data_IF_661872909291
#
_entry.id   IF_661872909291
#
_cell.length_a   1.000
_cell.length_b   1.000
_cell.length_c   1.000
_cell.angle_alpha   90.00
_cell.angle_beta   90.00
_cell.angle_gamma   90.00
#
_symmetry.space_group_name_H-M   'P 1'
#
loop_
_entity.id
_entity.type
_entity.pdbx_description
1 polymer ?
#
# COMPACT_ATOMS: atom_id res chain seq x y z
N UNK A 1 -17.00 6.97 -18.36
CA UNK A 1 -17.81 6.29 -17.34
C UNK A 1 -16.71 5.50 -16.62
N UNK A 2 -16.52 5.04 -15.44
CA UNK A 2 -15.89 4.66 -14.52
C UNK A 2 -16.39 3.30 -14.48
N UNK A 3 -15.44 2.46 -14.43
CA UNK A 3 -15.49 1.14 -14.69
C UNK A 3 -16.02 0.56 -13.34
N UNK A 4 -16.70 -0.03 -13.43
CA UNK A 4 -17.10 -0.68 -11.82
C UNK A 4 -16.44 -1.98 -11.68
N UNK A 5 -15.62 -2.46 -12.24
CA UNK A 5 -15.11 -3.92 -11.98
C UNK A 5 -13.41 -3.37 -11.95
N UNK A 6 -13.03 -2.26 -12.07
CA UNK A 6 -11.93 -1.95 -11.27
C UNK A 6 -11.91 -0.99 -10.73
N UNK A 7 -10.95 -1.51 -9.42
CA UNK A 7 -10.77 -1.05 -8.43
C UNK A 7 -9.14 -0.46 -8.37
N UNK A 8 -8.87 1.33 -8.83
CA UNK A 8 -7.76 1.56 -8.33
C UNK A 8 -7.73 1.52 -6.58
N UNK A 9 -6.29 1.17 -6.51
CA UNK A 9 -5.67 1.22 -5.02
C UNK A 9 -5.50 2.99 -4.20
N UNK A 10 -5.62 3.16 -3.47
CA UNK A 10 -5.53 4.44 -3.13
C UNK A 10 -3.74 4.68 -3.16
N UNK A 11 -3.15 5.95 -3.28
CA UNK A 11 -2.16 6.22 -2.80
C UNK A 11 -2.57 6.76 -1.40
N UNK A 12 -1.61 6.46 -0.43
CA UNK A 12 -1.52 6.89 1.09
C UNK A 12 -0.18 8.06 1.04
N UNK A 13 -1.23 9.35 1.55
CA UNK A 13 -0.41 10.20 1.46
C UNK A 13 -0.94 11.21 2.97
N UNK A 14 -0.07 10.88 4.01
CA UNK A 14 -0.18 11.63 5.43
C UNK A 14 -0.01 12.92 5.27
N UNK A 15 -1.59 13.22 6.65
CA UNK A 15 -1.57 14.60 6.73
C UNK A 15 -1.12 15.05 8.10
N UNK A 16 0.65 15.32 7.83
CA UNK A 16 0.92 15.63 8.94
C UNK A 16 0.46 16.90 9.43
N UNK A 17 0.38 17.15 11.05
CA UNK A 17 0.43 18.62 11.74
C UNK A 17 1.24 19.43 11.90
N UNK A 18 1.49 20.52 12.08
CA UNK A 18 2.82 21.45 12.10
C UNK A 18 3.03 21.32 13.66
N UNK A 19 2.50 21.58 14.30
CA UNK A 19 2.30 21.63 16.22
C UNK A 19 2.47 19.99 16.60
N UNK A 20 2.87 18.75 15.85
CA UNK A 20 3.11 17.85 16.34
C UNK A 20 4.08 17.52 15.68
N UNK A 21 5.14 16.53 16.60
CA UNK A 21 6.24 15.71 16.08
C UNK A 21 5.82 14.23 15.96
N UNK A 22 6.98 13.83 14.70
CA UNK A 22 6.50 12.58 14.49
C UNK A 22 7.82 11.55 14.26
N UNK A 23 7.98 10.46 14.74
CA UNK A 23 9.32 9.67 14.74
C UNK A 23 9.05 8.31 15.03
N UNK A 24 9.83 7.66 15.40
CA UNK A 24 10.24 6.00 15.67
C UNK A 24 10.86 5.74 17.08
N UNK A 25 11.98 5.97 17.90
CA UNK A 25 12.27 6.32 18.36
C UNK A 25 11.30 6.60 20.00
N UNK A 26 11.13 7.85 19.90
CA UNK A 26 10.87 8.63 21.32
C UNK A 26 9.04 8.02 21.30
N UNK A 27 8.40 7.83 22.21
CA UNK A 27 7.60 7.07 22.67
C UNK A 27 6.04 8.13 22.09
N UNK A 28 6.01 9.34 22.52
CA UNK A 28 5.07 10.64 21.96
C UNK A 28 4.61 10.46 20.35
N UNK A 29 6.68 10.81 20.16
CA UNK A 29 6.53 10.70 18.46
C UNK A 29 5.62 9.75 17.91
N UNK A 30 6.73 8.68 18.12
CA UNK A 30 6.23 7.06 17.66
C UNK A 30 4.56 7.00 17.79
N UNK A 31 3.88 7.49 18.57
CA UNK A 31 2.66 7.61 18.71
C UNK A 31 1.75 8.24 17.80
N UNK A 32 2.27 9.34 17.93
CA UNK A 32 1.94 10.52 16.61
C UNK A 32 1.66 9.88 15.60
N UNK A 33 3.04 9.64 14.77
CA UNK A 33 3.60 8.76 13.51
C UNK A 33 2.59 7.53 13.34
N UNK A 34 2.09 6.70 14.33
CA UNK A 34 1.27 5.34 13.86
C UNK A 34 -0.07 6.02 14.01
N UNK A 35 -1.07 7.60 14.60
CA UNK A 35 -2.07 7.80 14.52
C UNK A 35 -2.37 8.50 12.84
N UNK A 36 -1.33 8.78 12.47
CA UNK A 36 -1.39 9.92 11.31
C UNK A 36 -1.57 8.91 10.19
N UNK A 37 -0.48 7.63 10.39
CA UNK A 37 -0.64 6.95 9.21
C UNK A 37 -1.96 5.86 9.18
N UNK A 38 -2.48 5.48 10.62
CA UNK A 38 -3.51 4.77 10.55
C UNK A 38 -4.85 5.38 9.74
N UNK A 39 -4.47 6.85 10.05
CA UNK A 39 -5.69 7.84 9.67
C UNK A 39 -5.80 7.44 8.31
N UNK A 40 -4.70 7.76 7.73
CA UNK A 40 -3.71 7.76 6.47
C UNK A 40 -4.32 6.49 5.45
N UNK A 41 -4.47 5.52 5.70
CA UNK A 41 -4.26 3.97 5.62
C UNK A 41 -6.12 3.81 5.85
N UNK A 42 -6.93 4.69 6.65
CA UNK A 42 -8.13 4.04 6.86
C UNK A 42 -8.21 2.97 7.58
N UNK A 43 -7.20 2.36 8.83
CA UNK A 43 -6.98 1.30 9.30
C UNK A 43 -6.49 0.14 8.59
N UNK A 44 -5.97 0.46 7.64
CA UNK A 44 -5.70 -0.92 6.76
C UNK A 44 -4.06 -0.89 6.03
N UNK A 45 -3.17 -2.06 6.41
CA UNK A 45 -2.00 -2.05 5.63
C UNK A 45 -1.49 -1.63 4.65
N UNK A 46 -0.74 -1.10 4.68
CA UNK A 46 -0.10 0.07 3.38
C UNK A 46 0.50 -1.08 2.12
N UNK A 47 0.57 -2.21 2.21
CA UNK A 47 1.32 -3.45 1.45
C UNK A 47 -0.43 -4.43 0.77
N UNK A 48 -0.48 -5.12 1.81
CA UNK A 48 -1.73 -5.81 1.56
C UNK A 48 -3.13 -5.40 1.81
N UNK A 49 -3.45 -3.66 2.28
CA UNK A 49 -5.00 -4.12 2.22
C UNK A 49 -5.69 -4.26 3.19
N UNK A 50 -5.43 -5.33 4.15
CA UNK A 50 -6.04 -6.02 4.97
C UNK A 50 -6.17 -5.30 6.53
N UNK A 51 -7.29 -5.00 6.64
CA UNK A 51 -7.88 -4.37 8.30
C UNK A 51 -6.53 -4.55 8.84
N UNK A 52 -6.11 -3.37 9.97
CA UNK A 52 -4.79 -3.58 11.08
C UNK A 52 -5.42 -2.64 12.42
N UNK A 53 -7.24 -3.16 12.23
CA UNK A 53 -7.66 -2.51 13.60
C UNK A 53 -8.65 -3.57 13.72
N UNK A 54 -8.59 -4.26 14.43
CA UNK A 54 -9.76 -5.57 15.36
C UNK A 54 -9.77 -5.70 16.29
N UNK A 55 -11.16 -5.38 16.53
CA UNK A 55 -12.07 -5.39 18.17
C UNK A 55 -10.97 -4.40 18.96
N UNK A 56 -10.76 -3.57 18.37
CA UNK A 56 -9.96 -2.25 19.15
C UNK A 56 -8.65 -2.20 19.31
N UNK A 57 -7.31 -4.05 19.13
CA UNK A 57 -6.55 -4.38 19.19
C UNK A 57 -5.80 -3.57 17.81
N UNK A 58 -4.33 -3.07 17.94
CA UNK A 58 -3.81 -2.54 17.13
C UNK A 58 -2.60 -3.87 16.35
N UNK A 59 -3.02 -4.22 15.25
CA UNK A 59 -2.23 -5.12 14.57
C UNK A 59 -1.47 -4.51 13.79
N UNK A 60 -0.42 -3.80 13.63
CA UNK A 60 0.55 -3.51 12.73
C UNK A 60 1.63 -2.46 13.41
N UNK A 61 2.69 -2.77 12.45
CA UNK A 61 4.26 -1.89 12.67
C UNK A 61 4.57 -0.97 12.02
N UNK A 62 5.14 -0.01 12.80
CA UNK A 62 6.05 1.23 11.58
C UNK A 62 7.06 0.50 11.40
N UNK A 63 7.00 0.84 9.83
CA UNK A 63 8.29 0.01 8.76
C UNK A 63 8.52 1.03 7.69
N UNK A 64 9.98 0.40 7.63
CA UNK A 64 10.94 1.69 6.99
C UNK A 64 11.02 1.50 5.50
N UNK A 65 10.22 2.28 4.90
CA UNK A 65 10.34 1.14 3.47
C UNK A 65 11.73 1.08 2.40
N UNK A 66 13.36 1.82 2.92
CA UNK A 66 14.09 1.56 2.64
C UNK A 66 14.45 1.11 3.88
N UNK A 67 15.71 -0.26 4.33
CA UNK A 67 15.68 -0.48 5.67
C UNK A 67 16.95 0.10 6.40
N UNK A 68 16.93 0.41 7.30
CA UNK A 68 17.54 0.79 8.16
C UNK A 68 19.14 0.69 8.27
N UNK A 69 19.66 -0.36 7.86
CA UNK A 69 21.03 -0.56 7.40
C UNK A 69 21.35 -0.23 6.56
N UNK A 70 21.08 0.38 5.31
CA UNK A 70 21.35 1.14 3.94
C UNK A 70 21.94 2.51 4.96
N UNK A 71 21.51 3.17 6.24
CA UNK A 71 21.93 4.58 6.79
C UNK A 71 20.98 4.74 8.06
N UNK A 72 21.91 4.92 8.78
CA UNK A 72 21.79 5.28 10.57
C UNK A 72 19.96 6.69 10.26
N UNK A 73 20.53 7.04 9.15
CA UNK A 73 19.42 8.47 9.06
C UNK A 73 17.94 8.16 8.74
N UNK A 74 18.09 7.02 8.35
CA UNK A 74 16.62 6.52 7.55
C UNK A 74 15.94 6.27 9.02
N UNK A 75 16.70 5.85 10.22
CA UNK A 75 15.80 4.97 11.25
C UNK A 75 14.52 6.32 11.57
N UNK A 76 15.17 7.66 11.89
CA UNK A 76 14.13 8.48 12.32
C UNK A 76 13.44 9.76 10.76
N UNK A 77 13.80 8.98 9.73
CA UNK A 77 13.15 9.59 8.09
C UNK A 77 11.76 9.58 8.24
N UNK A 78 11.14 10.32 8.86
CA UNK A 78 9.30 10.18 8.85
C UNK A 78 9.00 9.70 7.62
N UNK A 79 9.08 10.51 6.10
CA UNK A 79 8.91 10.14 5.16
C UNK A 79 9.50 8.68 4.59
N UNK A 80 10.24 8.26 5.17
CA UNK A 80 10.57 7.05 4.73
C UNK A 80 9.35 5.45 5.75
N UNK A 81 9.35 6.43 6.51
CA UNK A 81 8.23 5.57 7.49
C UNK A 81 6.61 5.34 7.11
N UNK A 82 6.31 3.69 6.41
CA UNK A 82 5.14 3.86 6.57
C UNK A 82 4.50 2.66 7.52
N UNK A 83 3.04 2.07 7.48
CA UNK A 83 2.10 1.14 8.29
C UNK A 83 2.12 -0.22 7.99
N UNK A 84 2.26 -1.17 8.36
CA UNK A 84 2.40 -2.48 7.85
C UNK A 84 1.80 -3.79 9.22
N UNK A 85 0.97 -4.39 8.26
CA UNK A 85 0.79 -5.46 9.58
C UNK A 85 2.21 -6.57 9.71
N UNK A 86 2.41 -7.25 10.77
CA UNK A 86 3.40 -8.25 10.92
C UNK A 86 3.40 -9.19 9.36
N UNK A 87 3.05 -9.81 8.84
CA UNK A 87 3.24 -11.08 8.06
C UNK A 87 3.70 -9.93 6.49
N UNK A 88 3.33 -8.66 6.21
CA UNK A 88 4.09 -8.03 5.31
C UNK A 88 5.07 -7.57 6.00
N UNK A 89 5.32 -6.74 7.52
CA UNK A 89 6.77 -6.15 7.55
C UNK A 89 7.87 -7.16 7.82
N UNK A 90 7.63 -8.40 8.68
CA UNK A 90 8.34 -9.38 9.33
C UNK A 90 8.94 -10.19 8.25
N UNK A 91 8.10 -10.82 7.80
CA UNK A 91 7.91 -11.99 6.34
C UNK A 91 8.68 -11.31 5.26
N UNK A 92 7.17 -10.87 4.61
CA UNK A 92 7.29 -10.78 2.85
C UNK A 92 8.52 -9.57 2.44
N UNK A 93 8.46 -8.54 2.77
CA UNK A 93 9.30 -7.50 3.43
C UNK A 93 10.53 -8.13 3.13
N UNK A 94 11.11 -8.50 4.88
CA UNK A 94 12.54 -8.94 4.87
C UNK A 94 12.68 -9.57 4.16
N UNK A 95 12.20 -10.94 3.16
CA UNK A 95 12.30 -11.60 2.17
C UNK A 95 13.49 -10.59 1.33
N UNK A 96 14.46 -11.31 1.29
CA UNK A 96 15.64 -11.03 0.37
C UNK A 96 16.24 -9.02 0.80
N UNK A 97 15.97 -9.07 1.93
CA UNK A 97 16.57 -7.67 2.90
C UNK A 97 18.05 -7.72 2.09
N UNK A 98 18.81 -8.53 2.39
CA UNK A 98 20.09 -8.87 2.05
C UNK A 98 20.34 -8.44 0.77
N UNK A 99 20.03 -8.42 -0.19
CA UNK A 99 20.08 -8.43 -1.59
C UNK A 99 19.84 -6.69 -1.84
N UNK A 100 19.21 -6.26 -0.97
CA UNK A 100 18.43 -4.64 -1.12
C UNK A 100 19.72 -3.59 -0.73
N UNK A 101 20.46 -4.12 -0.39
CA UNK A 101 21.95 -3.60 0.34
C UNK A 101 22.68 -2.27 -0.45
N UNK A 102 22.59 -1.18 -0.75
CA UNK A 102 22.88 0.15 -1.59
C UNK A 102 24.58 -0.32 -1.29
N UNK A 103 25.12 0.37 -2.25
CA UNK A 103 26.88 0.70 -2.27
C UNK A 103 26.74 1.27 -1.73
N UNK A 104 27.84 0.94 -1.29
CA UNK A 104 29.13 2.51 -0.30
C UNK A 104 28.96 3.73 -0.99
N UNK A 105 28.74 3.73 -2.20
CA UNK A 105 29.28 5.10 -3.12
C UNK A 105 27.82 5.80 -2.67
N UNK A 106 26.61 5.15 -3.54
CA UNK A 106 25.30 5.66 -3.09
C UNK A 106 24.64 6.36 -1.57
N UNK A 107 25.16 5.14 -0.52
CA UNK A 107 25.12 5.60 1.09
C UNK A 107 25.64 6.59 1.20
N UNK A 108 26.90 7.20 0.95
CA UNK A 108 27.71 8.22 0.93
C UNK A 108 27.20 9.61 0.68
N UNK A 109 27.08 9.54 -0.55
CA UNK A 109 25.94 10.06 -1.39
C UNK A 109 24.83 10.82 -0.60
N UNK A 110 24.26 9.62 -0.42
CA UNK A 110 22.26 10.06 0.59
C UNK A 110 23.19 11.09 1.76
N UNK A 111 24.00 10.33 2.53
CA UNK A 111 24.68 11.01 3.77
C UNK A 111 25.27 12.63 3.61
N UNK A 112 25.38 12.53 2.67
CA UNK A 112 26.49 14.17 2.38
C UNK A 112 25.53 14.94 2.01
N UNK A 113 24.57 14.65 1.46
CA UNK A 113 23.12 15.53 0.71
C UNK A 113 22.12 15.65 1.56
N UNK A 114 22.16 14.27 2.46
CA UNK A 114 21.11 14.68 3.77
C UNK A 114 21.06 15.64 4.76
N UNK A 115 20.78 16.62 5.03
CA UNK A 115 20.91 17.95 6.48
C UNK A 115 20.22 17.26 7.18
N UNK A 116 19.75 16.18 7.25
CA UNK A 116 19.50 15.60 8.45
C UNK A 116 20.80 14.47 9.15
N UNK A 117 20.71 14.68 10.33
CA UNK A 117 22.00 14.01 11.34
C UNK A 117 21.46 12.88 12.19
N UNK A 118 21.97 11.73 12.58
CA UNK A 118 21.52 11.27 13.57
C UNK A 118 21.12 11.76 15.65
N UNK A 119 21.73 13.10 15.21
CA UNK A 119 21.20 13.85 16.53
C UNK A 119 20.72 14.80 16.46
N UNK A 120 20.14 15.58 14.99
CA UNK A 120 19.93 16.76 14.45
C UNK A 120 18.62 16.60 13.16
N UNK A 121 17.37 16.16 13.52
CA UNK A 121 16.37 15.56 12.12
C UNK A 121 15.76 16.84 12.19
N UNK A 122 15.48 17.04 10.98
CA UNK A 122 14.23 17.82 10.54
C UNK A 122 12.82 17.20 10.64
N UNK A 123 11.81 17.55 11.13
CA UNK A 123 10.13 17.25 10.88
C UNK A 123 9.60 16.51 9.45
N UNK A 124 10.63 16.31 8.72
CA UNK A 124 9.65 16.34 7.66
C UNK A 124 8.69 15.80 6.91
N UNK A 125 7.67 16.22 6.61
CA UNK A 125 6.42 15.37 6.16
C UNK A 125 6.66 14.93 4.86
N UNK A 126 7.01 15.72 3.94
CA UNK A 126 7.51 14.73 2.56
C UNK A 126 9.16 14.39 2.27
N UNK A 127 9.22 13.50 1.68
CA UNK A 127 10.79 13.40 0.83
C UNK A 127 11.81 14.18 0.37
N UNK A 128 12.73 14.82 1.02
CA UNK A 128 13.65 15.49 0.86
C UNK A 128 14.09 15.45 -1.12
N UNK A 129 14.89 15.95 -0.98
CA UNK A 129 15.74 15.33 -2.47
C UNK A 129 16.62 14.41 -2.28
N UNK A 130 17.64 14.70 -1.08
CA UNK A 130 18.45 13.21 -0.80
C UNK A 130 17.72 11.87 -1.24
N UNK A 131 16.19 12.22 0.00
CA UNK A 131 15.32 10.81 0.10
C UNK A 131 15.22 10.31 -1.70
N UNK A 132 14.77 11.37 -2.26
CA UNK A 132 14.00 10.82 -3.56
C UNK A 132 15.02 10.44 -4.05
N UNK A 133 16.35 10.76 -4.17
CA UNK A 133 17.69 10.16 -4.98
C UNK A 133 17.65 8.90 -4.65
N UNK A 134 17.81 8.85 -3.33
CA UNK A 134 17.96 7.09 -2.68
C UNK A 134 16.98 5.91 -2.78
N UNK A 135 15.79 6.52 -2.72
CA UNK A 135 14.32 5.48 -3.30
C UNK A 135 14.61 5.29 -4.67
N UNK A 136 15.17 6.04 -5.54
CA UNK A 136 15.24 5.71 -6.98
C UNK A 136 16.46 4.38 -7.11
N UNK A 137 17.52 5.16 -6.51
CA UNK A 137 18.58 3.83 -6.35
C UNK A 137 18.28 2.61 -5.90
N UNK A 138 17.42 2.60 -5.01
CA UNK A 138 16.75 1.18 -4.16
C UNK A 138 16.31 0.73 -5.24
N UNK A 139 15.56 1.25 -5.68
CA UNK A 139 14.24 0.54 -6.50
C UNK A 139 15.08 -0.08 -7.80
N UNK A 140 16.24 0.28 -8.50
CA UNK A 140 17.06 -0.61 -9.20
C UNK A 140 17.57 -1.75 -8.46
N UNK A 141 17.73 -2.33 -7.51
CA UNK A 141 18.32 -3.24 -6.73
C UNK A 141 17.38 -4.41 -7.37
N UNK A 142 18.04 -5.67 -7.65
CA UNK A 142 17.11 -7.05 -7.25
C UNK A 142 16.53 -7.40 -5.91
N UNK A 143 15.05 -7.04 -6.06
CA UNK A 143 14.28 -7.32 -5.27
C UNK A 143 13.65 -6.24 -4.49
N UNK A 144 14.26 -5.18 -5.07
CA UNK A 144 13.82 -3.39 -4.72
C UNK A 144 13.02 -3.23 -5.21
N UNK A 145 12.37 -3.42 -6.19
CA UNK A 145 11.04 -3.40 -6.95
C UNK A 145 9.78 -3.40 -5.96
N UNK A 146 9.57 -2.79 -5.02
CA UNK A 146 8.79 -2.38 -4.14
C UNK A 146 8.17 -0.64 -4.19
N UNK A 147 6.46 -0.92 -4.36
CA UNK A 147 6.12 0.25 -4.42
C UNK A 147 5.64 0.89 -2.82
N UNK A 148 7.24 1.67 -2.95
CA UNK A 148 7.35 2.09 -1.27
C UNK A 148 6.63 3.33 -0.50
N UNK A 149 5.98 2.65 0.59
CA UNK A 149 5.24 3.61 1.59
C UNK A 149 6.05 4.38 2.79
N UNK A 150 5.25 5.34 3.04
CA UNK A 150 4.26 6.40 2.63
C UNK A 150 4.34 6.78 1.53
N UNK A 151 3.12 7.63 0.33
CA UNK A 151 3.71 8.30 -0.41
C UNK A 151 3.58 7.68 -2.47
N UNK A 152 3.93 6.53 -2.31
CA UNK A 152 4.45 5.73 -3.29
C UNK A 152 5.86 6.03 -3.49
N UNK A 153 5.59 5.54 -5.53
CA UNK A 153 6.99 5.94 -5.85
C UNK A 153 6.65 6.13 -7.51
N UNK A 154 7.88 6.84 -8.38
CA UNK A 154 7.32 7.14 -9.52
C UNK A 154 8.38 6.36 -10.42
N UNK A 155 7.44 5.94 -11.49
CA UNK A 155 8.13 5.07 -12.37
C UNK A 155 9.27 6.08 -12.93
N UNK A 156 10.37 5.43 -13.54
CA UNK A 156 11.87 6.05 -13.93
C UNK A 156 11.67 6.60 -15.68
N UNK A 157 10.59 5.33 -16.56
CA UNK A 157 10.41 5.64 -17.80
C UNK A 157 9.19 6.88 -18.52
N UNK A 158 8.21 7.13 -17.07
CA UNK A 158 7.01 7.47 -17.60
C UNK A 158 6.70 8.74 -16.15
N UNK A 159 7.47 9.10 -15.69
CA UNK A 159 6.96 9.68 -14.33
C UNK A 159 5.81 9.26 -13.70
N UNK A 160 4.66 8.42 -14.03
CA UNK A 160 3.95 8.31 -13.47
C UNK A 160 3.87 7.04 -12.28
N UNK A 161 2.52 7.90 -11.60
CA UNK A 161 2.83 7.11 -9.86
C UNK A 161 2.52 6.13 -9.97
N UNK A 162 3.95 4.84 -9.68
CA UNK A 162 3.53 3.34 -9.71
C UNK A 162 2.46 2.86 -8.78
N UNK A 163 1.40 2.32 -9.28
CA UNK A 163 0.30 2.23 -8.26
C UNK A 163 -0.44 0.55 -8.89
N UNK A 164 -1.42 0.41 -8.56
CA UNK A 164 -2.34 -0.88 -8.71
C UNK A 164 -3.54 -0.87 -8.98
N UNK A 165 -4.32 -1.97 -9.38
CA UNK A 165 -6.00 -2.00 -9.53
C UNK A 165 -6.18 -3.14 -9.13
N UNK A 166 -7.22 -3.53 -8.75
CA UNK A 166 -7.80 -5.15 -8.76
C UNK A 166 -9.27 -5.37 -9.34
N UNK A 167 -8.65 -6.35 -10.58
CA UNK A 167 -9.59 -6.23 -11.72
C UNK A 167 -10.90 -8.05 -10.34
N UNK A 168 -12.06 -7.32 -10.16
CA UNK A 168 -12.99 -7.75 -9.93
C UNK A 168 -13.35 -8.84 -10.50
N UNK A 169 -13.40 -8.99 -12.16
CA UNK A 169 -13.85 -10.39 -12.83
C UNK A 169 -13.09 -11.55 -12.55
N UNK A 170 -12.01 -11.13 -12.50
CA UNK A 170 -10.62 -12.09 -12.62
C UNK A 170 -9.86 -12.25 -11.03
N UNK A 171 -10.39 -11.21 -10.45
CA UNK A 171 -10.21 -11.51 -9.15
C UNK A 171 -8.78 -11.12 -8.44
N UNK A 172 -8.06 -10.46 -9.28
CA UNK A 172 -6.30 -10.39 -9.34
C UNK A 172 -6.08 -8.69 -9.19
N UNK A 173 -5.08 -8.77 -8.79
CA UNK A 173 -4.22 -7.16 -8.55
C UNK A 173 -3.45 -7.45 -9.37
N UNK A 174 -3.70 -6.11 -10.61
CA UNK A 174 -2.77 -5.63 -11.34
C UNK A 174 -1.96 -4.62 -11.58
N UNK A 175 -1.14 -4.04 -12.25
CA UNK A 175 -0.36 -2.84 -12.47
C UNK A 175 -2.15 -1.90 -13.07
N UNK A 176 -2.20 -0.47 -12.61
CA UNK A 176 -3.17 0.26 -12.78
C UNK A 176 -3.28 0.96 -14.67
N UNK A 177 -3.25 0.27 -15.19
CA UNK A 177 -3.26 0.19 -16.71
C UNK A 177 -4.07 1.17 -17.13
N UNK A 178 -5.27 0.62 -16.66
CA UNK A 178 -6.27 1.95 -16.84
C UNK A 178 -6.47 2.92 -16.46
N UNK A 179 -5.61 3.37 -15.74
CA UNK A 179 -5.96 4.74 -15.07
C UNK A 179 -4.43 5.62 -15.31
N UNK A 180 -3.49 4.95 -15.61
CA UNK A 180 -1.60 5.22 -16.19
C UNK A 180 -1.71 4.54 -17.39
N UNK A 181 -0.35 5.17 -17.76
CA UNK A 181 0.56 4.81 -19.36
C UNK A 181 1.88 4.09 -18.29
N UNK A 182 1.51 2.73 -18.06
CA UNK A 182 3.44 2.08 -17.71
C UNK A 182 4.28 2.17 -18.98
N UNK A 183 5.41 2.01 -18.75
CA UNK A 183 6.68 1.33 -19.78
C UNK A 183 6.31 -0.38 -19.43
N UNK A 184 6.61 -0.99 -20.34
CA UNK A 184 6.93 -2.81 -19.68
C UNK A 184 7.62 -2.71 -18.86
N UNK A 185 8.54 -2.00 -18.48
CA UNK A 185 9.58 -2.15 -17.39
C UNK A 185 8.66 -1.99 -15.70
N UNK A 186 8.13 -0.51 -15.94
CA UNK A 186 7.08 -0.49 -14.89
C UNK A 186 6.23 -1.22 -14.44
N UNK A 187 5.73 -1.95 -15.47
CA UNK A 187 4.50 -2.85 -15.33
C UNK A 187 4.95 -4.34 -15.04
N UNK A 188 6.66 -4.42 -15.41
CA UNK A 188 7.25 -5.41 -14.76
C UNK A 188 7.45 -5.63 -12.98
N UNK A 189 8.09 -4.01 -13.09
CA UNK A 189 8.09 -3.59 -11.06
C UNK A 189 6.89 -3.76 -10.13
N UNK A 190 5.78 -3.29 -11.09
CA UNK A 190 4.41 -3.44 -10.31
C UNK A 190 4.41 -5.00 -10.09
N UNK A 191 4.56 -6.22 -10.92
CA UNK A 191 4.35 -7.20 -11.06
C UNK A 191 4.98 -8.33 -9.76
N UNK A 192 6.03 -7.29 -9.87
CA UNK A 192 7.01 -7.86 -8.65
C UNK A 192 6.40 -7.51 -7.79
N UNK A 193 6.21 -5.95 -7.19
CA UNK A 193 5.64 -5.90 -6.19
C UNK A 193 4.54 -6.98 -5.84
N UNK A 194 3.71 -7.25 -6.47
CA UNK A 194 2.08 -8.21 -6.61
C UNK A 194 2.67 -9.43 -5.91
N UNK A 195 3.38 -10.41 -5.92
CA UNK A 195 4.33 -10.92 -6.08
C UNK A 195 5.11 -11.14 -4.98
N UNK A 196 5.51 -9.97 -4.25
CA UNK A 196 6.27 -9.78 -3.17
C UNK A 196 5.37 -9.92 -1.97
N UNK A 197 4.68 -9.38 -2.15
CA UNK A 197 3.42 -9.27 -1.09
C UNK A 197 2.17 -10.16 -1.33
N UNK A 198 2.26 -10.98 -2.15
CA UNK A 198 1.44 -12.10 -2.35
C UNK A 198 0.13 -11.85 -2.38
N UNK A 199 -0.39 -10.88 -3.56
CA UNK A 199 -1.26 -10.05 -3.33
C UNK A 199 -2.39 -11.08 -4.68
N UNK A 200 -2.06 -11.60 -5.03
CA UNK A 200 -2.74 -12.99 -6.08
C UNK A 200 -2.59 -14.33 -5.80
N UNK A 201 -1.92 -14.51 -4.56
CA UNK A 201 -1.91 -15.34 -3.90
C UNK A 201 -2.88 -16.53 -3.70
N UNK A 202 -3.58 -17.47 -4.11
CA UNK A 202 -5.12 -18.27 -3.54
C UNK A 202 -5.32 -18.16 -2.38
N UNK A 203 -4.38 -18.52 -1.27
CA UNK A 203 -4.98 -18.31 0.14
C UNK A 203 -5.29 -17.01 0.53
N UNK A 204 -4.79 -15.87 -0.37
CA UNK A 204 -5.51 -14.54 0.29
C UNK A 204 -6.42 -13.73 -0.61
N UNK A 205 -6.59 -14.31 -1.58
CA UNK A 205 -6.85 -13.75 -2.79
C UNK A 205 -8.63 -13.74 -3.17
N UNK A 206 -9.02 -14.73 -2.25
CA UNK A 206 -10.70 -14.87 -2.50
C UNK A 206 -11.65 -14.79 -1.78
N UNK A 207 -11.44 -14.89 -0.36
CA UNK A 207 -13.01 -15.01 0.61
C UNK A 207 -13.72 -13.83 0.71
N UNK A 208 -12.78 -12.77 0.95
CA UNK A 208 -13.36 -11.65 1.55
C UNK A 208 -14.07 -10.90 0.38
N UNK A 209 -13.58 -10.36 -0.73
CA UNK A 209 -14.54 -9.99 -2.00
C UNK A 209 -15.89 -11.12 -2.24
N UNK A 210 -15.81 -12.23 -2.29
CA UNK A 210 -16.55 -13.56 -2.69
C UNK A 210 -17.46 -13.48 -1.70
N UNK A 211 -16.67 -13.02 -0.03
CA UNK A 211 -17.94 -13.21 0.80
C UNK A 211 -19.21 -12.43 1.09
N UNK A 212 -18.45 -11.08 0.69
CA UNK A 212 -19.60 -9.94 0.28
C UNK A 212 -20.15 -9.59 -0.64
N UNK A 213 -19.81 -10.13 -1.79
CA UNK A 213 -20.93 -10.22 -2.89
C UNK A 213 -21.86 -11.20 -2.85
N UNK A 214 -21.73 -12.70 -2.56
CA UNK A 214 -22.18 -13.32 -1.73
C UNK A 214 -23.81 -12.72 -0.89
N UNK A 215 -23.07 -12.20 0.06
CA UNK A 215 -24.28 -11.52 0.85
C UNK A 215 -24.68 -10.55 0.30
N UNK A 216 -24.50 -9.49 -0.42
CA UNK A 216 -25.17 -8.98 -1.17
C UNK A 216 -26.34 -9.67 -2.24
N UNK A 217 -25.43 -10.70 -2.69
CA UNK A 217 -26.94 -10.93 -3.56
C UNK A 217 -27.99 -11.86 -2.53
N UNK A 218 -27.69 -13.29 -1.69
CA UNK A 218 -28.37 -13.24 -0.58
C UNK A 218 -29.84 -12.53 0.49
N UNK A 219 -28.90 -11.34 0.77
CA UNK A 219 -29.80 -10.08 0.87
C UNK A 219 -30.85 -9.55 0.07
N UNK A 220 -30.49 -9.39 -1.41
CA UNK A 220 -31.33 -9.45 -2.53
C UNK A 220 -31.06 -7.56 -2.50
N UNK A 221 -29.78 -7.53 -2.75
CA UNK A 221 -28.83 -6.32 -3.21
C UNK A 221 -28.69 -5.17 -1.92
N UNK A 222 -29.10 -6.07 -0.92
CA UNK A 222 -29.18 -4.94 0.42
C UNK A 222 -27.39 -4.55 0.60
N UNK A 223 -26.95 -3.60 0.61
CA UNK A 223 -25.17 -3.49 1.35
C UNK A 223 -24.76 -3.65 2.74
N UNK A 224 -24.09 -4.86 2.82
CA UNK A 224 -24.26 -4.72 4.87
C UNK A 224 -23.81 -3.45 5.35
N UNK A 225 -23.92 -3.33 6.27
CA UNK A 225 -23.36 -2.14 7.15
C UNK A 225 -22.20 -2.98 8.22
N UNK A 226 -20.71 -2.82 8.19
CA UNK A 226 -20.28 -2.94 9.49
C UNK A 226 -18.68 -2.59 8.85
N UNK A 227 -17.61 -2.91 9.56
CA UNK A 227 -15.87 -2.99 9.26
C UNK A 227 -15.37 -3.67 8.34
N UNK A 228 -15.18 -3.20 7.14
CA UNK A 228 -14.73 -4.32 6.12
C UNK A 228 -13.34 -4.53 6.25
N UNK A 229 -12.88 -5.92 6.34
CA UNK A 229 -11.18 -6.45 6.91
C UNK A 229 -10.63 -6.23 5.56
N UNK A 230 -10.58 -5.46 4.20
CA UNK A 230 -10.14 -5.40 3.03
C UNK A 230 -10.77 -4.19 2.82
N UNK A 231 -9.23 -3.25 1.76
CA UNK A 231 -10.13 -2.00 1.51
C UNK A 231 -10.59 -1.94 0.44
N UNK A 232 -10.78 -3.20 -0.71
CA UNK A 232 -11.17 -3.69 -1.54
C UNK A 232 -12.94 -3.34 -1.48
N UNK A 233 -12.96 -3.91 -0.44
CA UNK A 233 -14.21 -4.34 -0.14
C UNK A 233 -15.04 -3.02 0.14
N UNK A 234 -14.27 -1.80 0.97
CA UNK A 234 -15.04 -0.97 1.36
C UNK A 234 -14.70 0.11 -0.47
N UNK A 235 -14.10 0.09 -1.28
CA UNK A 235 -13.87 0.29 -2.57
C UNK A 235 -14.69 0.20 -3.12
N UNK A 236 -15.17 -1.25 -2.88
CA UNK A 236 -16.51 -1.72 -3.98
C UNK A 236 -17.36 -0.85 -3.49
N UNK A 237 -18.13 -1.05 -2.24
CA UNK A 237 -18.89 0.08 -1.54
C UNK A 237 -19.08 1.04 -1.87
N UNK A 238 -18.38 2.00 -2.16
CA UNK A 238 -17.88 3.28 -2.64
C UNK A 238 -18.44 3.49 -4.24
N UNK A 239 -18.13 2.88 -4.74
CA UNK A 239 -18.95 1.99 -5.96
C UNK A 239 -20.28 1.91 -6.05
N UNK A 240 -20.70 1.08 -5.44
CA UNK A 240 -22.04 0.97 -5.38
C UNK A 240 -23.41 1.72 -4.91
N UNK A 241 -22.78 2.67 -4.00
CA UNK A 241 -23.41 3.80 -3.16
C UNK A 241 -24.64 4.55 -3.95
N UNK A 242 -24.55 4.83 -4.50
CA UNK A 242 -25.70 5.49 -5.81
C UNK A 242 -26.27 5.02 -6.63
N UNK A 243 -26.64 3.45 -6.61
CA UNK A 243 -27.23 2.97 -7.12
C UNK A 243 -27.90 2.17 -6.47
N UNK A 244 -29.59 1.64 -7.09
CA UNK A 244 -30.27 1.09 -6.65
C UNK A 244 -30.23 -0.59 -6.19
N UNK A 245 -30.77 -0.94 -5.21
CA UNK A 245 -30.87 -2.40 -5.16
C UNK A 245 -30.62 -3.10 -5.91
N UNK A 246 -31.73 -3.05 -7.21
CA UNK A 246 -31.88 -4.01 -8.16
C UNK A 246 -30.35 -3.65 -9.07
N UNK A 247 -29.61 -2.75 -9.18
CA UNK A 247 -28.97 -2.63 -9.93
C UNK A 247 -27.66 -3.18 -9.27
N UNK A 248 -27.71 -3.35 -7.76
CA UNK A 248 -26.87 -3.72 -6.94
C UNK A 248 -26.34 -5.16 -6.98
N UNK A 249 -27.72 -5.98 -6.89
CA UNK A 249 -28.13 -7.25 -7.33
C UNK A 249 -27.76 -7.94 -8.60
N UNK A 250 -27.43 -7.07 -9.73
CA UNK A 250 -27.37 -7.57 -10.63
C UNK A 250 -25.87 -7.35 -10.94
N UNK A 251 -25.22 -6.83 -10.57
CA UNK A 251 -23.81 -5.98 -10.60
C UNK A 251 -23.31 -7.26 -9.46
N UNK A 252 -23.34 -7.32 -9.13
CA UNK A 252 -23.59 -8.42 -7.72
C UNK A 252 -23.64 -9.93 -8.67
N UNK A 253 -24.49 -9.98 -9.06
CA UNK A 253 -25.10 -11.68 -9.50
C UNK A 253 -24.25 -12.06 -10.98
N UNK A 254 -23.95 -11.03 -11.72
CA UNK A 254 -22.75 -10.79 -13.01
C UNK A 254 -21.91 -11.30 -12.26
N UNK A 255 -21.05 -10.86 -11.44
CA UNK A 255 -19.52 -10.71 -11.10
C UNK A 255 -19.73 -11.98 -10.45
N UNK A 256 -20.47 -12.99 -9.53
CA UNK A 256 -20.80 -13.81 -9.25
C UNK A 256 -20.28 -15.37 -10.56
N UNK A 257 -21.58 -15.11 -11.25
CA UNK A 257 -21.57 -15.60 -12.45
C UNK A 257 -20.24 -16.08 -12.93
N UNK A 258 -19.54 -14.98 -13.04
CA UNK A 258 -18.31 -14.93 -14.49
C UNK A 258 -17.33 -15.40 -13.30
N UNK A 259 -17.07 -14.91 -12.06
CA UNK A 259 -15.62 -14.94 -11.22
C UNK A 259 -15.83 -16.03 -10.36
N UNK A 260 -16.85 -16.88 -9.99
CA UNK A 260 -17.52 -17.69 -8.95
C UNK A 260 -18.17 -18.77 -9.29
N UNK A 261 -18.35 -19.14 -10.54
CA UNK A 261 -19.36 -19.79 -11.45
C UNK A 261 -18.40 -20.88 -12.06
N UNK A 262 -17.55 -20.62 -12.36
CA UNK A 262 -16.30 -21.79 -12.76
C UNK A 262 -15.12 -22.06 -11.61
N UNK A 263 -15.72 -23.42 -10.66
CA UNK A 263 -15.03 -24.34 -10.14
C UNK A 263 -16.17 -25.56 -10.06
#
# INVERSE_FOLDING_TARGET
>A
MEDIFLIEIPIFKPKYKKWKKYGYKNSIEKENLKSVLEECSNGYCMYCYTRIRIDGKFYANLEHAIEKNNSKKLVECVPNIGLACSVCNQSLKKRGENNRRLSQKIISDYESASLCSTTKRKQCTVPCGALKKLQREYCTLSGGEIILQPNGIKGCDTNEILNLQYDILKMEFQPANSFHKYSEKEQEFINTHICRFKLNDPKYKRERLYEFIRNIIDNNGNIPTYQYNNILVEKFCDKLKFRTKEEIYKICKTIFCIAFSKN
#
